data_IF_064633419257
#
_entry.id   IF_064633419257
#
_cell.length_a   1.000
_cell.length_b   1.000
_cell.length_c   1.000
_cell.angle_alpha   90.00
_cell.angle_beta   90.00
_cell.angle_gamma   90.00
#
_symmetry.space_group_name_H-M   'P 1'
#
loop_
_entity.id
_entity.type
_entity.pdbx_description
1 polymer ?
#
# COMPACT_ATOMS: atom_id res chain seq x y z
N UNK A 1 -3.71 16.89 -13.47
CA UNK A 1 -4.35 15.68 -13.11
C UNK A 1 -3.80 14.44 -13.78
N UNK A 2 -3.29 13.83 -12.84
CA UNK A 2 -2.57 12.55 -13.01
C UNK A 2 -3.85 11.35 -13.51
N UNK A 3 -4.22 11.32 -14.74
CA UNK A 3 -5.52 9.88 -14.90
C UNK A 3 -4.73 8.64 -14.59
N UNK A 4 -5.15 7.77 -13.56
CA UNK A 4 -4.74 6.52 -13.23
C UNK A 4 -5.36 5.91 -14.61
N UNK A 5 -4.04 5.21 -15.44
CA UNK A 5 -3.49 4.49 -16.35
C UNK A 5 -4.08 3.27 -16.95
N UNK A 6 -5.05 2.52 -15.56
CA UNK A 6 -6.05 1.77 -16.02
C UNK A 6 -7.46 1.74 -14.73
N UNK A 7 -8.39 1.54 -15.07
CA UNK A 7 -9.45 1.93 -14.72
C UNK A 7 -10.00 1.06 -13.12
N UNK A 8 -10.71 1.38 -12.38
CA UNK A 8 -10.91 0.29 -11.47
C UNK A 8 -12.10 -1.16 -12.09
N UNK A 9 -12.51 -1.07 -13.23
CA UNK A 9 -12.96 -1.97 -13.86
C UNK A 9 -11.97 -3.16 -14.49
N UNK A 10 -11.10 -2.44 -15.12
CA UNK A 10 -9.74 -2.65 -15.42
C UNK A 10 -9.19 -3.96 -15.05
N UNK A 11 -9.21 -3.27 -13.80
CA UNK A 11 -8.23 -4.00 -12.79
C UNK A 11 -9.22 -5.22 -12.26
N UNK A 12 -10.41 -4.91 -12.02
CA UNK A 12 -11.47 -5.95 -11.73
C UNK A 12 -11.28 -7.45 -12.48
N UNK A 13 -11.42 -6.85 -13.89
CA UNK A 13 -11.84 -7.59 -15.20
C UNK A 13 -10.60 -8.47 -15.30
N UNK A 14 -9.34 -8.01 -15.22
CA UNK A 14 -8.40 -9.02 -15.37
C UNK A 14 -7.88 -9.55 -13.94
N UNK A 15 -8.09 -9.34 -12.73
CA UNK A 15 -7.96 -10.20 -11.48
C UNK A 15 -9.44 -11.42 -11.80
N UNK A 16 -10.41 -11.11 -12.06
CA UNK A 16 -11.22 -12.10 -12.28
C UNK A 16 -11.08 -13.24 -12.99
N UNK A 17 -10.66 -12.95 -14.23
CA UNK A 17 -10.22 -14.00 -15.40
C UNK A 17 -8.84 -14.39 -14.95
N UNK A 18 -8.29 -13.96 -14.31
CA UNK A 18 -7.15 -15.11 -13.41
C UNK A 18 -7.62 -16.11 -12.44
N UNK A 19 -8.60 -15.71 -11.21
CA UNK A 19 -9.12 -16.22 -10.87
C UNK A 19 -10.18 -17.66 -11.28
N UNK A 20 -11.17 -17.15 -12.33
CA UNK A 20 -11.73 -18.09 -13.60
C UNK A 20 -10.39 -19.53 -14.14
N UNK A 21 -9.40 -18.32 -14.92
CA UNK A 21 -8.32 -19.62 -14.98
C UNK A 21 -7.59 -20.37 -13.93
N UNK A 22 -7.48 -20.11 -12.78
CA UNK A 22 -6.73 -20.55 -11.44
C UNK A 22 -5.58 -20.09 -11.93
N UNK A 23 -5.31 -19.04 -12.02
CA UNK A 23 -3.77 -18.30 -11.93
C UNK A 23 -3.43 -17.19 -10.69
N UNK A 24 -2.34 -17.38 -10.42
CA UNK A 24 -1.83 -17.18 -9.15
C UNK A 24 -2.12 -15.27 -9.41
N UNK A 25 -2.55 -14.50 -8.56
CA UNK A 25 -2.59 -13.12 -8.17
C UNK A 25 -1.00 -12.73 -7.81
N UNK A 26 -0.35 -11.98 -8.73
CA UNK A 26 1.29 -11.90 -7.32
C UNK A 26 0.72 -10.08 -7.53
N UNK A 27 1.28 -10.30 -5.97
CA UNK A 27 1.57 -8.40 -4.62
C UNK A 27 2.57 -8.91 -4.51
N UNK A 28 3.37 -7.85 -5.03
CA UNK A 28 4.55 -7.65 -4.54
C UNK A 28 4.82 -5.98 -3.94
N UNK A 29 5.64 -5.98 -3.10
CA UNK A 29 6.10 -4.73 -2.32
C UNK A 29 7.29 -4.21 -2.95
N UNK A 30 7.47 -2.68 -3.60
CA UNK A 30 8.58 -1.80 -3.95
C UNK A 30 8.72 -0.86 -3.20
N UNK A 31 10.06 -0.80 -2.39
CA UNK A 31 10.79 0.02 -1.67
C UNK A 31 11.43 1.27 -2.26
N UNK A 32 11.77 1.32 -3.93
CA UNK A 32 11.65 1.87 -4.48
C UNK A 32 11.58 1.87 -6.03
N UNK A 33 11.66 3.31 -6.85
CA UNK A 33 10.76 3.12 -8.41
C UNK A 33 11.97 1.62 -9.31
N UNK A 34 13.13 1.76 -8.87
CA UNK A 34 13.96 0.67 -9.70
C UNK A 34 13.53 -1.04 -9.57
N UNK A 35 12.90 -1.12 -7.73
CA UNK A 35 12.49 -1.80 -7.93
C UNK A 35 10.75 -2.26 -8.22
N UNK A 36 9.99 -1.30 -8.17
CA UNK A 36 8.90 -1.37 -8.99
C UNK A 36 9.09 -1.36 -10.35
N UNK A 37 9.75 -1.32 -10.93
CA UNK A 37 10.15 -1.38 -12.39
C UNK A 37 10.51 -2.61 -13.10
N UNK A 38 11.25 -3.29 -11.82
CA UNK A 38 11.75 -5.05 -12.32
C UNK A 38 10.39 -5.55 -11.89
N UNK A 39 9.89 -5.33 -10.95
CA UNK A 39 8.69 -6.17 -10.39
C UNK A 39 7.58 -5.97 -11.41
N UNK A 40 7.41 -4.80 -11.97
CA UNK A 40 6.34 -4.62 -13.12
C UNK A 40 6.75 -5.55 -14.16
N UNK A 41 8.28 -5.26 -14.82
CA UNK A 41 9.04 -6.23 -15.68
C UNK A 41 8.85 -7.41 -15.99
N UNK A 42 9.31 -8.45 -14.70
CA UNK A 42 8.62 -9.67 -14.18
C UNK A 42 6.62 -10.17 -14.06
N UNK A 43 6.10 -8.90 -14.56
CA UNK A 43 4.51 -9.55 -14.83
C UNK A 43 3.83 -9.67 -13.86
N UNK A 44 4.06 -8.74 -12.42
CA UNK A 44 3.51 -8.59 -11.06
C UNK A 44 1.98 -7.71 -11.55
N UNK A 45 1.01 -7.96 -10.59
CA UNK A 45 -0.29 -8.00 -10.97
C UNK A 45 -0.97 -6.36 -10.20
N UNK A 46 0.35 -6.38 -8.66
CA UNK A 46 -0.12 -5.44 -7.80
C UNK A 46 1.25 -5.04 -7.25
N UNK A 47 1.70 -3.81 -7.36
CA UNK A 47 2.38 -3.29 -6.80
C UNK A 47 2.58 -2.69 -5.42
N UNK A 48 2.54 -3.11 -4.43
CA UNK A 48 2.53 -2.47 -2.91
C UNK A 48 3.21 -1.47 -2.86
N UNK A 49 2.83 -0.46 -1.90
CA UNK A 49 3.45 1.21 -1.23
C UNK A 49 3.34 0.98 0.27
N UNK A 50 4.47 1.19 0.91
CA UNK A 50 4.32 1.20 2.07
C UNK A 50 5.84 1.74 2.81
N UNK A 51 5.80 2.92 3.75
CA UNK A 51 6.86 3.16 4.72
C UNK A 51 8.05 2.03 4.85
N UNK A 52 7.58 0.99 5.11
CA UNK A 52 8.19 0.22 5.71
C UNK A 52 9.34 -0.81 4.42
N UNK A 53 8.83 -0.65 3.82
CA UNK A 53 9.46 -1.22 2.47
C UNK A 53 10.27 -0.20 1.86
N UNK A 54 10.02 1.13 1.36
CA UNK A 54 11.17 2.24 1.55
C UNK A 54 12.12 2.24 2.55
N UNK A 55 11.85 1.95 3.99
CA UNK A 55 12.82 1.61 4.87
C UNK A 55 13.65 0.58 5.05
N UNK A 56 13.31 -0.15 4.33
CA UNK A 56 13.75 -1.84 4.45
C UNK A 56 14.79 -1.47 3.04
N UNK A 57 14.40 -0.85 1.80
CA UNK A 57 15.18 -0.33 0.62
C UNK A 57 16.52 0.60 1.04
N UNK A 58 16.20 1.53 2.15
CA UNK A 58 17.48 1.92 2.90
C UNK A 58 17.87 0.76 3.73
N UNK A 59 18.01 -0.42 3.98
CA UNK A 59 18.80 -0.83 5.05
C UNK A 59 17.88 -0.64 6.46
N UNK A 60 17.11 -0.27 6.94
CA UNK A 60 16.27 0.12 7.72
C UNK A 60 15.32 -1.12 8.68
N UNK A 61 14.79 -1.50 9.83
CA UNK A 61 13.77 -2.16 10.28
C UNK A 61 12.39 -1.44 10.00
N UNK A 62 11.35 -2.55 9.78
CA UNK A 62 10.04 -2.31 9.87
C UNK A 62 9.44 -1.95 10.54
N UNK A 63 9.74 -1.40 12.03
CA UNK A 63 9.01 -0.48 12.95
C UNK A 63 7.90 0.55 12.20
N UNK A 64 7.68 0.78 11.50
CA UNK A 64 6.79 1.79 11.10
C UNK A 64 5.66 1.24 9.97
N UNK A 65 5.36 0.11 9.86
CA UNK A 65 4.12 -0.53 10.17
C UNK A 65 3.45 -0.78 11.50
N UNK A 66 4.40 -0.55 12.33
CA UNK A 66 3.43 -1.25 13.74
C UNK A 66 2.92 0.44 13.75
N UNK A 67 3.35 1.20 14.02
CA UNK A 67 2.71 3.05 14.53
C UNK A 67 3.09 3.86 13.12
N UNK A 68 2.64 5.12 12.66
CA UNK A 68 2.07 5.82 12.16
C UNK A 68 3.99 7.09 12.84
N UNK A 69 5.27 5.84 12.75
CA UNK A 69 6.52 6.62 12.87
C UNK A 69 7.32 6.97 11.90
N UNK A 70 7.18 8.23 12.00
CA UNK A 70 8.32 9.03 11.25
C UNK A 70 7.04 9.69 10.02
N UNK A 71 5.83 9.84 10.31
CA UNK A 71 4.80 9.78 9.22
C UNK A 71 4.49 9.47 8.51
N UNK A 72 4.65 7.68 8.88
CA UNK A 72 4.51 6.70 7.68
C UNK A 72 3.78 6.46 6.24
N UNK A 73 2.31 7.49 6.78
CA UNK A 73 1.31 8.11 5.71
C UNK A 73 2.06 8.65 5.13
N UNK A 74 2.74 9.54 5.59
CA UNK A 74 3.03 10.54 4.44
C UNK A 74 4.17 10.59 3.76
N UNK A 75 5.39 9.76 4.35
CA UNK A 75 6.64 8.82 3.24
C UNK A 75 5.68 8.25 2.72
N UNK A 76 4.99 6.97 2.68
CA UNK A 76 4.22 6.36 1.92
C UNK A 76 3.49 7.30 0.47
N UNK A 77 3.17 8.28 0.66
CA UNK A 77 2.66 9.30 -0.42
C UNK A 77 3.97 9.73 -1.66
N UNK A 78 5.01 10.42 -0.39
CA UNK A 78 5.62 11.31 -1.07
C UNK A 78 6.47 10.16 -2.10
N UNK A 79 7.26 9.19 -1.39
CA UNK A 79 8.04 7.77 -2.77
C UNK A 79 6.92 7.50 -3.43
N UNK A 80 6.30 7.09 -3.22
CA UNK A 80 4.65 6.74 -4.25
C UNK A 80 4.98 7.96 -4.94
N UNK A 81 4.90 9.09 -4.95
CA UNK A 81 4.36 10.22 -5.91
C UNK A 81 5.78 10.44 -6.82
N UNK A 82 6.52 10.27 -5.97
CA UNK A 82 7.94 10.59 -6.27
C UNK A 82 9.09 9.56 -7.38
N UNK A 83 9.21 8.72 -6.55
CA UNK A 83 9.49 7.52 -7.11
C UNK A 83 9.18 6.07 -7.83
N UNK A 84 7.81 5.84 -7.25
CA UNK A 84 7.34 4.69 -7.68
C UNK A 84 6.23 5.14 -9.26
N UNK A 85 5.61 6.22 -9.40
CA UNK A 85 5.05 6.69 -9.94
C UNK A 85 5.24 6.93 -11.49
N UNK A 86 6.43 7.25 -11.58
CA UNK A 86 7.39 7.86 -12.58
C UNK A 86 7.89 6.40 -13.37
N UNK A 87 7.91 5.00 -11.78
CA UNK A 87 9.10 4.73 -12.83
C UNK A 87 8.08 3.34 -13.47
N UNK A 88 6.59 2.85 -13.02
CA UNK A 88 5.54 2.56 -13.61
C UNK A 88 5.32 2.72 -14.74
N UNK A 89 5.52 2.26 -16.11
CA UNK A 89 4.62 2.12 -17.39
C UNK A 89 4.12 1.42 -17.68
N UNK A 90 3.74 0.28 -17.96
CA UNK A 90 2.68 -0.86 -17.60
C UNK A 90 1.23 -1.26 -17.28
N UNK A 91 1.33 -2.54 -16.73
CA UNK A 91 -0.25 -3.04 -16.50
C UNK A 91 -0.53 -3.52 -14.63
N UNK A 92 0.62 -2.94 -14.37
CA UNK A 92 0.39 -3.12 -12.98
C UNK A 92 -0.06 -2.42 -12.11
N UNK A 93 -0.65 -2.41 -11.10
CA UNK A 93 -1.90 -1.26 -10.46
C UNK A 93 -0.70 -1.17 -9.23
N UNK A 94 -1.47 0.23 -9.02
CA UNK A 94 -0.41 0.21 -7.10
C UNK A 94 -1.16 0.53 -6.29
N UNK A 95 -0.99 0.44 -5.08
CA UNK A 95 -1.91 -0.41 -4.08
C UNK A 95 -1.19 0.30 -2.97
N UNK A 96 -1.47 1.71 -2.55
CA UNK A 96 -0.93 2.49 -1.45
C UNK A 96 -1.56 1.84 0.11
N UNK A 97 -0.58 1.16 1.08
CA UNK A 97 -0.82 0.93 2.18
C UNK A 97 -1.12 1.64 3.16
N UNK A 98 -1.42 1.92 3.73
CA UNK A 98 -1.75 3.24 5.06
C UNK A 98 -2.33 2.61 6.23
N UNK A 99 -1.85 3.53 7.44
CA UNK A 99 -1.97 3.10 8.67
C UNK A 99 -3.56 4.28 8.77
N UNK A 100 -4.33 3.50 8.70
CA UNK A 100 -6.13 4.08 9.28
C UNK A 100 -5.55 4.60 10.41
N UNK A 101 -4.92 4.10 11.51
CA UNK A 101 -4.97 4.00 12.80
C UNK A 101 -4.29 5.84 13.37
N UNK A 102 -3.72 6.14 12.25
CA UNK A 102 -3.58 7.55 12.32
C UNK A 102 -3.43 8.48 13.17
N UNK A 103 -3.85 9.26 14.37
CA UNK A 103 -4.87 9.72 15.01
C UNK A 103 -4.03 11.34 14.94
N UNK A 104 -3.43 11.51 14.32
CA UNK A 104 -3.21 12.91 13.59
C UNK A 104 -3.54 12.87 12.14
N UNK A 105 -3.78 12.38 11.22
CA UNK A 105 -4.20 12.62 10.00
C UNK A 105 -5.88 12.36 9.19
N UNK A 106 -6.35 13.16 8.70
CA UNK A 106 -7.76 12.81 8.29
C UNK A 106 -7.68 12.15 7.18
N UNK A 107 -8.36 10.88 7.45
CA UNK A 107 -7.71 9.76 6.23
C UNK A 107 -8.57 9.98 4.95
N UNK A 108 -10.01 11.08 5.36
CA UNK A 108 -10.27 11.52 3.85
C UNK A 108 -9.52 12.21 3.03
N UNK A 109 -8.96 12.83 3.67
CA UNK A 109 -7.92 14.09 2.69
C UNK A 109 -6.54 13.18 2.65
N UNK A 110 -5.66 12.36 3.34
CA UNK A 110 -4.92 10.91 2.71
C UNK A 110 -5.66 10.16 1.28
N UNK A 111 -6.99 9.88 1.45
CA UNK A 111 -7.38 8.66 0.51
C UNK A 111 -7.62 9.74 -0.84
N UNK A 112 -8.10 11.64 -0.46
CA UNK A 112 -7.75 12.18 -1.75
C UNK A 112 -6.89 12.95 -2.23
N UNK A 113 -5.67 12.73 -1.52
CA UNK A 113 -4.62 12.76 -2.32
C UNK A 113 -3.96 11.49 -2.83
N UNK A 114 -4.42 10.13 -2.91
CA UNK A 114 -4.09 8.74 -3.13
C UNK A 114 -5.10 9.02 -4.84
N UNK A 115 -6.44 9.54 -4.55
CA UNK A 115 -7.06 9.74 -5.91
C UNK A 115 -6.34 10.71 -7.03
N UNK A 116 -5.56 11.69 -6.37
CA UNK A 116 -5.49 12.87 -7.48
C UNK A 116 -3.82 12.49 -7.75
N UNK A 117 -3.04 11.48 -7.06
CA UNK A 117 -1.54 10.96 -7.43
C UNK A 117 -2.10 9.35 -8.55
N UNK A 118 -3.17 9.14 -8.67
CA UNK A 118 -3.72 7.80 -9.80
C UNK A 118 -3.40 6.75 -9.07
N UNK A 119 -3.01 6.98 -7.72
CA UNK A 119 -2.92 5.45 -7.42
C UNK A 119 -4.70 4.87 -7.12
N UNK A 120 -4.11 3.25 -7.77
CA UNK A 120 -5.57 2.76 -8.47
C UNK A 120 -6.19 1.81 -6.99
N UNK A 121 -5.55 1.73 -5.10
CA UNK A 121 -5.96 0.88 -4.64
C UNK A 121 -5.60 1.37 -3.56
N UNK A 122 -6.01 1.24 -2.21
CA UNK A 122 -5.80 1.18 -0.88
C UNK A 122 -5.93 0.16 0.21
N UNK A 123 -5.03 0.13 1.00
CA UNK A 123 -5.17 -0.72 1.66
C UNK A 123 -4.65 -0.66 3.32
N UNK A 124 -5.80 -1.29 4.50
CA UNK A 124 -4.96 -0.71 5.85
C UNK A 124 -3.55 -1.75 5.75
N UNK A 125 -2.90 -1.19 6.26
CA UNK A 125 -1.39 -1.93 6.78
C UNK A 125 -0.92 -1.49 8.21
N UNK A 126 -2.00 -0.71 8.76
CA UNK A 126 -1.89 -0.30 10.37
C UNK A 126 -1.53 -1.86 11.20
N UNK A 127 -1.38 -1.93 12.44
CA UNK A 127 -0.64 -2.56 13.20
C UNK A 127 -1.35 -3.89 13.11
N UNK A 128 -0.45 -4.70 12.12
CA UNK A 128 -0.83 -6.01 11.38
C UNK A 128 -1.93 -6.96 12.57
N UNK A 129 -3.34 -7.13 12.59
CA UNK A 129 -4.21 -7.73 13.27
C UNK A 129 -3.09 -8.98 13.76
N UNK A 130 -2.23 -9.70 12.41
CA UNK A 130 -1.29 -11.18 12.17
C UNK A 130 -0.20 -10.56 13.93
N UNK A 131 0.10 -9.67 14.49
CA UNK A 131 0.92 -9.20 15.28
C UNK A 131 -0.47 -9.29 16.47
N UNK A 132 -1.60 -8.85 16.31
CA UNK A 132 -2.33 -8.87 17.45
C UNK A 132 -2.95 -10.26 18.68
N UNK A 133 -3.03 -10.87 17.88
CA UNK A 133 -3.41 -12.41 17.47
C UNK A 133 -2.99 -13.15 19.09
N UNK A 134 -1.83 -12.72 19.59
CA UNK A 134 -0.87 -13.18 20.58
C UNK A 134 -1.63 -12.60 21.93
N UNK A 135 -1.83 -10.99 22.00
CA UNK A 135 -1.49 -10.05 23.22
C UNK A 135 -2.78 -9.43 23.02
N UNK A 136 -3.26 -10.01 23.93
CA UNK A 136 -4.81 -9.37 24.16
C UNK A 136 -5.00 -7.89 24.79
N UNK A 137 -3.51 -7.27 25.28
CA UNK A 137 -3.65 -5.62 25.51
C UNK A 137 -3.63 -5.23 24.56
N UNK A 138 -2.32 -5.11 23.51
CA UNK A 138 -1.51 -4.76 22.34
C UNK A 138 -3.43 -4.75 21.35
N UNK A 139 -4.10 -5.91 21.29
CA UNK A 139 -5.58 -5.67 20.70
C UNK A 139 -6.43 -4.62 21.43
N UNK A 140 -6.83 -4.98 22.68
CA UNK A 140 -7.43 -3.51 23.19
C UNK A 140 -6.68 -2.12 22.73
N UNK A 141 -5.32 -1.65 23.21
CA UNK A 141 -4.97 -0.59 22.40
C UNK A 141 -5.23 -0.65 20.83
N UNK A 142 -5.36 -1.16 20.63
CA UNK A 142 -5.35 -0.59 18.61
C UNK A 142 -7.14 -0.55 18.39
N UNK A 143 -7.54 -1.51 19.20
CA UNK A 143 -9.18 -0.96 19.10
C UNK A 143 -9.45 0.49 19.57
N UNK A 144 -8.81 0.39 20.64
CA UNK A 144 -9.69 1.96 21.46
C UNK A 144 -8.56 3.29 20.55
N UNK A 145 -7.60 2.58 19.59
CA UNK A 145 -7.14 3.78 18.40
C UNK A 145 -8.36 4.04 17.27
N UNK A 146 -9.05 3.29 17.02
CA UNK A 146 -10.52 3.06 15.92
C UNK A 146 -10.18 2.42 15.12
N UNK A 147 -9.12 1.49 15.12
CA UNK A 147 -9.31 0.05 14.67
C UNK A 147 -10.17 -1.07 14.33
N UNK A 148 -11.45 -0.63 13.87
CA UNK A 148 -12.20 -1.58 13.75
C UNK A 148 -12.23 -2.78 13.04
N UNK A 149 -11.71 -4.08 13.32
CA UNK A 149 -11.61 -5.17 13.07
C UNK A 149 -12.91 -5.42 12.53
N UNK A 150 -12.98 -5.66 10.88
CA UNK A 150 -13.85 -6.15 9.85
C UNK A 150 -13.96 -7.17 9.54
#
# INVERSE_FOLDING_TARGET
MIVPRTSRTEIMQKLRAKVEKRLPIHIASAGSGLVAKLLEAAGVDCINTFSGARLRANGMGTMSMLWPILDSNRQTLDYTREDIMPAIKGDAFICACLNANDPLKDMRMVLDDCLRMGVHSVSNIGPSISYVDKDIEIRRVLTSAGITLQ
#
